data_IF_680461056221
#
_entry.id   IF_680461056221
#
_cell.length_a   1.000
_cell.length_b   1.000
_cell.length_c   1.000
_cell.angle_alpha   90.00
_cell.angle_beta   90.00
_cell.angle_gamma   90.00
#
_symmetry.space_group_name_H-M   'P 1'
#
loop_
_entity.id
_entity.type
_entity.pdbx_description
1 polymer ?
#
# COMPACT_ATOMS: atom_id res chain seq x y z
N UNK A 1 9.62 22.62 13.24
CA UNK A 1 10.87 21.59 12.49
C UNK A 1 10.47 20.26 11.80
N UNK A 2 9.54 19.87 12.98
CA UNK A 2 8.76 18.54 12.82
C UNK A 2 7.74 17.98 11.65
N UNK A 3 6.86 19.21 11.14
CA UNK A 3 6.04 19.53 9.70
C UNK A 3 6.77 19.31 8.67
N UNK A 4 8.08 20.12 8.54
CA UNK A 4 9.12 20.20 7.70
C UNK A 4 10.10 18.47 7.43
N UNK A 5 9.88 17.93 8.48
CA UNK A 5 10.85 16.57 8.37
C UNK A 5 9.89 15.53 7.85
N UNK A 6 8.42 15.86 8.42
CA UNK A 6 6.79 14.97 8.21
C UNK A 6 6.80 15.14 6.30
N UNK A 7 7.27 16.24 5.69
CA UNK A 7 7.13 16.44 4.33
C UNK A 7 8.19 15.82 3.81
N UNK A 8 9.76 15.77 4.20
CA UNK A 8 10.73 15.21 3.43
C UNK A 8 10.41 13.65 3.82
N UNK A 9 10.01 13.13 4.54
CA UNK A 9 9.84 12.13 5.07
C UNK A 9 9.03 10.97 3.98
N UNK A 10 7.75 11.93 3.86
CA UNK A 10 6.84 11.58 2.70
C UNK A 10 6.97 11.56 1.42
N UNK A 11 8.33 12.68 1.16
CA UNK A 11 8.72 12.47 -0.20
C UNK A 11 9.56 12.04 -0.32
N UNK A 12 10.56 11.07 0.60
CA UNK A 12 11.67 9.78 0.68
C UNK A 12 11.02 8.49 0.21
N UNK A 13 9.47 8.55 1.17
CA UNK A 13 8.45 7.11 1.01
C UNK A 13 7.89 7.39 -0.60
N UNK A 14 7.68 8.21 -0.79
CA UNK A 14 6.98 8.43 -2.45
C UNK A 14 8.06 8.25 -3.39
N UNK A 15 9.07 8.71 -3.76
CA UNK A 15 9.96 8.43 -4.03
C UNK A 15 10.80 6.74 -4.48
N UNK A 16 10.98 6.61 -3.02
CA UNK A 16 11.05 4.99 -2.79
C UNK A 16 9.81 4.00 -3.31
N UNK A 17 9.09 4.25 -3.47
CA UNK A 17 7.33 3.73 -4.19
C UNK A 17 7.35 3.76 -5.45
N UNK A 18 7.76 4.66 -6.04
CA UNK A 18 7.64 5.72 -7.14
C UNK A 18 8.47 4.83 -8.34
N UNK A 19 9.94 4.39 -7.29
CA UNK A 19 11.06 4.09 -8.40
C UNK A 19 11.43 2.13 -7.75
N UNK A 20 10.74 1.65 -6.66
CA UNK A 20 11.03 0.12 -6.46
C UNK A 20 11.29 -0.83 -7.73
N UNK A 21 10.11 0.23 -8.25
CA UNK A 21 9.88 -1.24 -9.79
C UNK A 21 10.87 -0.61 -10.89
N UNK A 22 12.27 -0.15 -11.05
CA UNK A 22 12.41 0.55 -12.19
C UNK A 22 14.13 -0.44 -11.76
N UNK A 23 14.54 -0.76 -11.12
CA UNK A 23 15.61 -1.71 -10.86
C UNK A 23 15.80 -3.14 -11.60
N UNK A 24 13.95 -3.62 -11.35
CA UNK A 24 13.24 -5.16 -12.05
C UNK A 24 13.93 -4.98 -13.48
N UNK A 25 13.39 -3.43 -14.57
CA UNK A 25 14.11 -3.63 -15.94
C UNK A 25 15.24 -4.18 -15.93
N UNK A 26 16.75 -4.16 -14.92
CA UNK A 26 18.24 -4.44 -15.20
C UNK A 26 17.81 -6.07 -15.36
N UNK A 27 17.05 -7.00 -14.48
CA UNK A 27 17.17 -8.03 -14.67
C UNK A 27 16.43 -9.01 -15.82
N UNK A 28 17.52 -9.93 -16.31
CA UNK A 28 17.19 -10.18 -17.69
C UNK A 28 17.26 -11.73 -17.63
N UNK A 29 15.71 -12.56 -18.34
CA UNK A 29 15.95 -13.97 -18.54
C UNK A 29 15.54 -15.28 -17.56
N UNK A 30 14.79 -13.73 -16.68
CA UNK A 30 13.58 -14.51 -15.59
C UNK A 30 13.03 -14.45 -15.54
N UNK A 31 11.74 -15.43 -15.25
CA UNK A 31 10.35 -14.78 -15.09
C UNK A 31 9.67 -14.04 -14.33
N UNK A 32 8.58 -13.76 -14.48
CA UNK A 32 8.07 -12.36 -13.20
C UNK A 32 8.23 -12.71 -12.21
N UNK A 33 7.53 -14.17 -12.08
CA UNK A 33 7.25 -14.65 -10.68
C UNK A 33 8.49 -15.12 -9.75
N UNK A 34 9.65 -15.20 -10.77
CA UNK A 34 10.90 -14.91 -9.82
C UNK A 34 11.62 -14.31 -9.26
N UNK A 35 11.23 -13.03 -10.52
CA UNK A 35 12.14 -11.76 -10.13
C UNK A 35 11.35 -10.94 -8.63
N UNK A 36 9.91 -11.25 -8.85
CA UNK A 36 9.31 -10.84 -8.09
C UNK A 36 9.29 -10.86 -6.70
N UNK A 37 8.96 -12.54 -6.48
CA UNK A 37 8.99 -13.04 -5.14
C UNK A 37 10.68 -13.32 -4.77
N UNK A 38 11.64 -12.75 -5.15
CA UNK A 38 12.75 -12.33 -4.54
C UNK A 38 12.75 -11.24 -4.28
N UNK A 39 12.16 -10.30 -4.75
CA UNK A 39 12.40 -8.59 -4.10
C UNK A 39 11.16 -8.39 -3.24
N UNK A 40 9.87 -9.45 -3.26
CA UNK A 40 8.92 -9.84 -2.33
C UNK A 40 9.87 -10.14 -0.75
N UNK A 41 10.61 -11.28 -1.04
CA UNK A 41 11.06 -11.70 0.35
C UNK A 41 11.62 -10.79 1.38
N UNK A 42 12.79 -9.96 0.23
CA UNK A 42 13.62 -8.65 0.67
C UNK A 42 12.35 -7.94 1.65
N UNK A 43 11.56 -7.36 0.76
CA UNK A 43 10.32 -6.17 0.98
C UNK A 43 9.33 -6.46 2.62
N UNK A 44 9.22 -8.06 2.54
CA UNK A 44 7.88 -8.37 3.15
C UNK A 44 8.34 -9.40 4.13
N UNK A 45 9.69 -10.82 4.05
CA UNK A 45 9.80 -11.27 4.48
C UNK A 45 11.23 -10.71 5.60
N UNK A 46 12.14 -10.05 5.14
CA UNK A 46 13.34 -9.92 6.10
C UNK A 46 13.35 -8.12 5.81
N UNK A 47 13.14 -7.25 5.70
CA UNK A 47 13.26 -5.97 6.09
C UNK A 47 11.97 -5.51 7.37
N UNK A 48 10.62 -6.19 7.50
CA UNK A 48 9.70 -5.44 7.95
C UNK A 48 10.48 -6.60 10.02
N UNK A 49 10.77 -7.65 10.02
CA UNK A 49 11.07 -8.14 11.18
C UNK A 49 12.38 -7.38 11.60
N UNK A 50 13.43 -6.88 10.70
CA UNK A 50 14.42 -6.30 10.97
C UNK A 50 14.19 -4.74 11.12
N UNK A 51 13.68 -3.98 10.22
CA UNK A 51 13.27 -2.65 10.99
C UNK A 51 12.19 -2.67 12.43
N UNK A 52 11.68 -3.77 12.90
CA UNK A 52 10.88 -4.21 13.65
C UNK A 52 11.83 -4.34 14.99
N UNK A 53 12.71 -5.05 14.64
CA UNK A 53 13.80 -5.77 16.03
C UNK A 53 14.68 -4.60 16.02
N UNK A 54 15.20 -3.65 14.71
CA UNK A 54 15.80 -2.26 15.20
C UNK A 54 15.23 -1.16 16.06
N UNK A 55 13.72 -1.34 15.81
CA UNK A 55 13.17 -0.11 16.25
C UNK A 55 12.67 -0.39 17.80
N UNK A 56 11.83 -1.65 17.73
CA UNK A 56 10.83 -2.17 18.98
C UNK A 56 11.70 -3.56 19.49
N UNK A 57 12.37 -3.14 20.94
CA UNK A 57 12.19 -3.87 21.46
C UNK A 57 11.37 -4.91 22.35
N UNK A 58 11.57 -6.13 22.10
CA UNK A 58 10.92 -7.18 22.54
C UNK A 58 9.46 -7.48 21.17
N UNK A 59 9.72 -6.89 19.92
CA UNK A 59 8.53 -6.64 19.35
C UNK A 59 7.70 -8.51 18.80
N UNK A 60 8.74 -9.25 19.32
CA UNK A 60 8.30 -10.50 18.81
C UNK A 60 7.24 -10.96 19.98
N UNK A 61 7.37 -10.75 21.23
CA UNK A 61 6.83 -11.02 22.33
C UNK A 61 5.46 -10.34 22.36
N UNK A 62 5.52 -8.97 21.95
CA UNK A 62 4.16 -7.87 21.21
C UNK A 62 3.22 -8.48 20.56
N UNK A 63 3.86 -9.32 19.56
CA UNK A 63 3.28 -10.29 18.48
C UNK A 63 2.50 -11.45 19.37
N UNK A 64 3.51 -12.03 20.26
CA UNK A 64 2.70 -13.10 20.67
C UNK A 64 2.14 -13.18 21.86
N UNK A 65 1.94 -12.32 22.74
CA UNK A 65 0.72 -11.61 23.81
C UNK A 65 -0.38 -11.01 22.64
N UNK A 66 0.12 -10.68 21.91
CA UNK A 66 -1.58 -10.12 21.22
C UNK A 66 -2.84 -10.95 21.23
N UNK A 67 -3.85 -10.87 21.13
CA UNK A 67 -4.74 -11.85 20.91
C UNK A 67 -4.69 -12.01 19.35
N UNK A 68 -5.20 -13.40 19.56
CA UNK A 68 -5.51 -14.07 18.28
C UNK A 68 -6.29 -13.93 16.88
N UNK A 69 -7.45 -13.31 17.62
CA UNK A 69 -8.42 -12.37 16.34
C UNK A 69 -7.61 -11.31 15.89
N UNK A 70 -7.11 -10.64 16.77
CA UNK A 70 -6.07 -8.83 15.94
C UNK A 70 -5.17 -9.77 15.09
N UNK A 71 -4.03 -10.36 15.31
CA UNK A 71 -3.20 -11.04 14.37
C UNK A 71 -3.99 -11.33 13.27
N UNK A 72 -5.14 -12.71 13.58
CA UNK A 72 -5.74 -13.05 12.22
C UNK A 72 -6.52 -12.32 11.14
N UNK A 73 -6.67 -10.90 12.06
CA UNK A 73 -7.42 -10.12 10.82
C UNK A 73 -6.44 -9.03 10.43
N UNK A 74 -5.49 -8.68 11.24
CA UNK A 74 -4.52 -8.09 10.24
C UNK A 74 -3.66 -8.86 9.46
N UNK A 75 -3.56 -9.91 9.47
CA UNK A 75 -2.62 -11.22 8.52
C UNK A 75 -3.87 -11.15 7.31
N UNK A 76 -5.20 -11.06 7.44
CA UNK A 76 -6.04 -11.48 6.27
C UNK A 76 -6.05 -9.98 5.76
N UNK A 77 -6.05 -8.85 6.05
CA UNK A 77 -6.38 -7.53 5.12
C UNK A 77 -4.70 -7.37 4.39
N UNK A 78 -3.67 -8.13 5.45
CA UNK A 78 -2.16 -8.26 4.88
C UNK A 78 -2.64 -9.26 3.51
N UNK A 79 -3.36 -10.40 3.12
CA UNK A 79 -3.64 -11.40 2.10
C UNK A 79 -4.00 -11.13 1.05
N UNK A 80 -5.34 -10.13 1.56
CA UNK A 80 -6.28 -9.33 0.63
C UNK A 80 -5.32 -8.00 -0.13
N UNK A 81 -4.20 -7.53 0.66
CA UNK A 81 -3.62 -6.57 0.03
C UNK A 81 -2.95 -7.20 -0.66
N UNK A 82 -2.29 -8.20 -0.48
CA UNK A 82 -1.17 -8.82 -1.52
C UNK A 82 -2.10 -9.75 -2.73
N UNK A 83 -3.27 -10.00 -2.68
CA UNK A 83 -4.27 -10.04 -4.20
C UNK A 83 -4.05 -9.13 -4.81
N UNK A 84 -4.05 -7.65 -3.81
CA UNK A 84 -3.92 -6.42 -4.56
C UNK A 84 -2.88 -5.54 -5.59
N UNK A 85 -1.68 -6.30 -4.84
CA UNK A 85 -0.39 -6.09 -5.50
C UNK A 85 -0.50 -6.95 -7.12
N UNK A 86 -0.89 -7.87 -6.60
CA UNK A 86 -0.34 -9.27 -7.38
C UNK A 86 -1.26 -9.19 -8.89
N UNK A 87 -2.87 -8.51 -8.45
CA UNK A 87 -3.61 -7.71 -9.66
C UNK A 87 -2.88 -5.79 -10.26
N UNK A 88 -2.15 -5.59 -9.35
CA UNK A 88 -1.44 -4.04 -9.41
C UNK A 88 -0.89 -4.48 -10.92
N UNK A 89 0.37 -5.92 -11.06
CA UNK A 89 1.26 -5.92 -11.74
C UNK A 89 0.94 -6.31 -13.44
N UNK A 90 -0.74 -6.92 -13.32
CA UNK A 90 -1.82 -7.35 -14.70
C UNK A 90 -2.19 -5.84 -14.71
N UNK A 91 -2.87 -5.26 -13.96
CA UNK A 91 -3.52 -3.87 -14.26
C UNK A 91 -2.09 -2.93 -15.05
N UNK A 92 -0.88 -2.76 -14.62
CA UNK A 92 0.02 -1.88 -15.12
C UNK A 92 0.05 -2.95 -16.49
N UNK A 93 -0.03 -4.34 -16.72
CA UNK A 93 0.48 -4.99 -17.61
C UNK A 93 -0.61 -4.34 -18.73
N UNK A 94 -1.77 -4.66 -18.95
CA UNK A 94 -3.24 -4.18 -19.82
C UNK A 94 -3.50 -2.92 -20.10
N UNK A 95 -3.26 -1.92 -19.34
CA UNK A 95 -3.34 -0.88 -19.61
C UNK A 95 -1.90 0.42 -19.35
N UNK A 96 -0.99 -0.18 -19.57
CA UNK A 96 0.13 0.84 -19.50
C UNK A 96 0.61 1.48 -18.04
N UNK A 97 1.88 1.33 -17.66
CA UNK A 97 2.42 1.58 -16.33
C UNK A 97 1.63 2.94 -15.82
N UNK A 98 1.91 3.76 -16.99
CA UNK A 98 1.29 4.96 -16.21
C UNK A 98 -0.16 5.32 -15.93
N UNK A 99 -1.30 4.41 -16.93
CA UNK A 99 -2.86 4.60 -16.81
C UNK A 99 -3.00 3.59 -15.88
N UNK A 100 -2.54 2.55 -15.77
CA UNK A 100 -2.89 1.63 -14.43
C UNK A 100 -2.68 1.71 -13.10
N UNK A 101 -1.64 2.67 -13.13
CA UNK A 101 -0.89 2.77 -11.56
C UNK A 101 -1.66 3.98 -11.22
N UNK A 102 -2.03 5.26 -12.14
CA UNK A 102 -3.03 6.38 -11.41
C UNK A 102 -4.41 6.04 -11.00
N UNK A 103 -5.00 5.05 -12.04
CA UNK A 103 -6.05 4.58 -11.23
C UNK A 103 -6.44 3.71 -10.01
N UNK A 104 -5.25 2.65 -10.00
CA UNK A 104 -5.24 1.86 -8.73
C UNK A 104 -4.96 2.34 -7.86
N UNK A 105 -3.85 3.61 -7.60
CA UNK A 105 -3.19 4.03 -6.76
C UNK A 105 -4.25 5.06 -6.61
N UNK A 106 -4.73 5.91 -6.79
CA UNK A 106 -6.07 6.68 -6.75
C UNK A 106 -7.26 6.63 -6.13
N UNK A 107 -7.42 4.83 -6.56
CA UNK A 107 -8.86 3.83 -5.84
C UNK A 107 -8.28 4.10 -4.38
N UNK A 108 -6.58 3.09 -4.06
CA UNK A 108 -6.44 2.33 -3.19
C UNK A 108 -6.34 3.84 -1.99
N UNK A 109 -6.08 5.01 -2.63
CA UNK A 109 -6.01 6.17 -1.72
C UNK A 109 -7.39 6.87 -1.27
N UNK A 110 -8.76 6.70 -2.03
CA UNK A 110 -10.02 7.29 -1.77
C UNK A 110 -10.27 6.03 -0.84
N UNK A 111 -10.37 4.87 -0.92
CA UNK A 111 -10.64 3.82 -0.52
C UNK A 111 -10.45 3.56 0.75
N UNK A 112 -9.09 3.41 0.64
CA UNK A 112 -8.15 3.49 2.32
C UNK A 112 -7.70 4.74 3.10
N UNK A 113 -8.77 6.42 2.63
CA UNK A 113 -8.93 7.45 3.33
C UNK A 113 -9.91 7.21 3.54
N UNK A 114 -11.27 6.68 3.65
CA UNK A 114 -12.41 7.06 3.62
C UNK A 114 -13.38 5.76 4.25
N UNK A 115 -12.82 4.54 3.98
CA UNK A 115 -13.74 3.06 4.35
C UNK A 115 -13.54 3.20 5.35
N UNK A 116 -12.25 3.43 5.84
CA UNK A 116 -12.43 3.40 7.78
C UNK A 116 -13.26 4.01 8.50
N UNK A 117 -12.95 5.07 8.09
CA UNK A 117 -14.16 6.37 9.10
C UNK A 117 -15.55 6.11 8.30
N UNK A 118 -15.82 5.18 7.50
CA UNK A 118 -17.19 4.97 7.57
C UNK A 118 -17.55 3.91 8.10
N UNK A 119 -16.87 2.79 8.19
CA UNK A 119 -17.08 1.46 8.85
C UNK A 119 -17.22 2.13 10.04
N UNK A 120 -16.27 2.81 10.67
CA UNK A 120 -17.04 3.74 12.40
C UNK A 120 -18.57 4.14 12.53
N UNK A 121 -18.45 4.85 11.58
CA UNK A 121 -19.79 5.47 11.55
C UNK A 121 -20.97 4.90 11.45
N UNK A 122 -21.01 3.08 10.95
CA UNK A 122 -21.87 2.20 11.36
C UNK A 122 -21.54 1.65 12.96
N UNK A 123 -20.35 1.08 12.93
CA UNK A 123 -19.56 0.60 14.21
C UNK A 123 -18.72 1.41 15.17
N UNK A 124 -19.56 2.19 15.86
CA UNK A 124 -18.48 3.13 16.46
C UNK A 124 -17.67 2.60 17.39
N UNK A 125 -16.34 3.35 17.40
CA UNK A 125 -15.55 2.40 18.49
C UNK A 125 -14.76 3.77 18.95
N UNK A 126 -14.44 4.01 20.27
CA UNK A 126 -13.76 5.20 21.14
C UNK A 126 -12.18 5.39 20.59
N UNK A 127 -12.09 6.40 20.69
CA UNK A 127 -10.82 6.94 19.62
C UNK A 127 -10.98 6.93 18.14
N UNK A 128 -11.98 6.86 17.37
CA UNK A 128 -12.02 6.60 16.45
C UNK A 128 -12.93 7.74 15.61
N UNK A 129 -12.27 8.26 14.23
CA UNK A 129 -12.86 9.01 13.20
C UNK A 129 -13.99 8.54 12.68
N UNK A 130 -15.23 9.22 12.52
CA UNK A 130 -16.25 8.54 11.79
C UNK A 130 -16.29 9.79 10.74
N UNK A 131 -17.09 9.17 9.57
CA UNK A 131 -17.37 9.62 8.19
C UNK A 131 -17.90 11.33 8.68
N UNK A 132 -19.25 11.39 9.31
CA UNK A 132 -19.93 12.29 9.78
C UNK A 132 -18.65 13.18 10.73
N UNK A 133 -18.25 13.07 11.40
CA UNK A 133 -16.84 13.84 11.95
C UNK A 133 -16.23 14.45 10.88
N UNK A 134 -15.58 13.44 10.01
CA UNK A 134 -14.84 14.41 8.74
C UNK A 134 -15.37 15.38 7.85
N UNK A 135 -17.36 15.36 7.74
CA UNK A 135 -17.86 16.15 7.09
C UNK A 135 -17.87 17.31 8.58
N UNK A 136 -18.28 17.16 9.46
CA UNK A 136 -18.80 18.20 9.93
C UNK A 136 -17.29 19.00 11.35
N UNK A 137 -16.44 18.55 10.58
CA UNK A 137 -14.96 18.96 11.06
C UNK A 137 -14.24 20.29 10.41
N UNK A 138 -13.59 21.26 10.97
CA UNK A 138 -12.73 21.91 10.14
C UNK A 138 -11.29 20.86 9.71
N UNK A 139 -10.90 20.36 10.69
CA UNK A 139 -9.77 19.62 10.20
C UNK A 139 -10.12 18.39 9.32
N UNK A 140 -11.31 17.65 9.33
CA UNK A 140 -11.80 17.05 8.31
C UNK A 140 -12.00 17.78 6.62
N UNK A 141 -12.85 18.76 6.89
CA UNK A 141 -12.73 19.55 5.85
C UNK A 141 -11.61 19.67 4.77
N UNK A 142 -10.42 19.99 5.92
CA UNK A 142 -9.30 19.75 5.30
C UNK A 142 -8.70 18.76 4.58
N UNK A 143 -8.90 17.76 5.25
CA UNK A 143 -8.46 16.42 5.14
C UNK A 143 -8.91 15.75 2.90
N UNK A 144 -10.74 15.59 3.53
CA UNK A 144 -11.39 15.95 2.31
C UNK A 144 -11.12 17.12 1.10
N UNK A 145 -10.80 18.04 1.52
CA UNK A 145 -10.21 18.76 0.53
C UNK A 145 -9.17 18.51 -0.36
N UNK A 146 -8.10 17.77 0.77
CA UNK A 146 -6.59 17.30 0.13
C UNK A 146 -6.97 16.07 -0.93
N UNK A 147 -7.86 15.42 -0.12
CA UNK A 147 -8.18 14.29 -0.61
C UNK A 147 -9.19 14.86 -2.34
N UNK A 148 -9.59 15.77 -2.58
CA UNK A 148 -10.48 15.77 -3.61
C UNK A 148 -9.22 16.59 -4.70
N UNK A 149 -8.35 17.34 -4.48
CA UNK A 149 -7.24 17.95 -4.88
C UNK A 149 -6.53 16.44 -5.48
N UNK A 150 -5.88 15.86 -4.51
CA UNK A 150 -5.38 14.93 -5.13
C UNK A 150 -6.27 13.61 -6.23
N UNK A 151 -7.37 13.58 -6.30
CA UNK A 151 -8.53 12.63 -7.02
C UNK A 151 -8.27 13.76 -8.29
N UNK A 152 -8.11 15.00 -8.52
CA UNK A 152 -8.13 15.75 -9.41
C UNK A 152 -7.11 16.00 -10.35
N UNK A 153 -5.60 15.55 -9.62
CA UNK A 153 -4.49 14.99 -9.70
C UNK A 153 -4.31 13.75 -10.76
N UNK A 154 -4.70 12.99 -10.05
CA UNK A 154 -5.26 11.57 -10.48
C UNK A 154 -5.59 11.89 -11.99
N UNK A 155 -7.40 12.24 -11.80
CA UNK A 155 -7.71 12.47 -13.43
C UNK A 155 -6.80 13.39 -14.26
N UNK A 156 -6.13 14.01 -14.17
CA UNK A 156 -5.40 14.98 -15.14
C UNK A 156 -4.21 13.65 -15.70
N UNK A 157 -3.57 13.28 -14.23
CA UNK A 157 -2.53 12.40 -14.84
C UNK A 157 -3.18 10.68 -15.48
N UNK A 158 -3.90 10.63 -15.86
CA UNK A 158 -4.87 9.48 -15.94
C UNK A 158 -5.32 9.69 -17.84
N UNK A 159 -6.01 11.19 -17.50
CA UNK A 159 -6.19 11.40 -18.69
C UNK A 159 -4.84 11.38 -19.81
N UNK A 160 -3.81 12.31 -19.05
CA UNK A 160 -2.51 12.42 -20.12
C UNK A 160 -1.61 10.67 -20.12
N UNK A 161 -2.45 10.11 -19.44
CA UNK A 161 -1.85 8.57 -19.69
C UNK A 161 -2.47 7.33 -20.94
N UNK A 162 -3.36 8.01 -20.72
CA UNK A 162 -4.19 7.60 -22.33
C UNK A 162 -3.43 7.96 -23.52
N UNK A 163 -3.80 9.26 -23.36
CA UNK A 163 -3.28 10.33 -24.58
C UNK A 163 -2.16 9.49 -25.14
N UNK A 164 -1.13 9.58 -24.23
CA UNK A 164 0.23 8.83 -24.39
C UNK A 164 0.16 7.32 -24.67
N UNK A 165 -1.09 6.41 -24.44
CA UNK A 165 -0.83 5.14 -24.82
C UNK A 165 -1.65 4.93 -25.99
N UNK A 166 -2.58 5.80 -26.50
CA UNK A 166 -3.21 5.90 -27.66
C UNK A 166 -2.39 6.62 -28.70
N UNK A 167 -1.00 7.09 -28.42
CA UNK A 167 -0.13 7.69 -29.36
C UNK A 167 0.51 6.25 -29.86
N UNK A 168 1.14 5.91 -28.13
CA UNK A 168 2.15 4.87 -28.62
C UNK A 168 1.74 3.77 -29.42
N UNK A 169 0.48 2.89 -28.90
CA UNK A 169 -0.27 2.13 -29.69
C UNK A 169 -0.65 2.01 -31.13
N UNK A 170 -0.38 3.71 -31.65
CA UNK A 170 -0.60 4.19 -33.05
C UNK A 170 1.09 3.51 -34.02
N UNK A 171 2.01 3.64 -33.37
CA UNK A 171 3.32 3.77 -33.79
C UNK A 171 3.95 2.55 -33.24
N UNK A 172 4.12 2.28 -31.98
CA UNK A 172 4.97 0.84 -32.05
C UNK A 172 4.43 -0.17 -31.43
N UNK A 173 4.87 -1.44 -31.24
CA UNK A 173 4.23 -2.93 -30.63
C UNK A 173 4.32 -2.51 -29.03
N UNK A 174 2.85 -2.75 -28.06
CA UNK A 174 2.93 -2.90 -26.96
C UNK A 174 4.47 -3.43 -25.86
N UNK A 175 5.59 -2.59 -25.43
CA UNK A 175 6.75 -3.21 -24.49
C UNK A 175 5.89 -3.37 -23.37
N UNK A 176 6.63 -4.32 -22.84
CA UNK A 176 6.54 -5.01 -21.68
C UNK A 176 7.45 -3.86 -20.37
N UNK A 177 7.45 -3.75 -19.20
CA UNK A 177 8.33 -3.12 -18.58
C UNK A 177 9.95 -3.10 -18.52
N UNK A 178 10.25 -4.50 -19.42
CA UNK A 178 11.39 -4.88 -20.01
C UNK A 178 11.54 -4.41 -21.47
N UNK A 179 10.91 -4.11 -22.22
CA UNK A 179 11.53 -3.66 -22.93
C UNK A 179 11.28 -4.80 -24.42
N UNK A 180 10.59 -5.92 -23.90
CA UNK A 180 10.40 -6.90 -24.53
C UNK A 180 8.65 -6.83 -25.19
N UNK A 181 8.90 -7.17 -26.64
CA UNK A 181 7.81 -6.56 -27.71
C UNK A 181 6.58 -7.81 -27.03
N UNK A 182 5.66 -7.36 -26.70
CA UNK A 182 4.30 -7.92 -25.56
C UNK A 182 3.92 -8.03 -26.99
N UNK A 183 3.36 -9.37 -27.57
CA UNK A 183 2.27 -9.36 -28.79
C UNK A 183 0.47 -8.84 -27.60
N UNK A 184 0.65 -7.79 -27.87
CA UNK A 184 -0.44 -6.81 -27.86
C UNK A 184 -1.58 -7.72 -26.68
N UNK A 185 -1.27 -7.73 -25.19
CA UNK A 185 -2.54 -7.36 -24.33
C UNK A 185 -2.74 -6.09 -24.09
N UNK A 186 -3.41 -5.38 -24.31
CA UNK A 186 -3.58 -4.29 -24.54
C UNK A 186 -5.12 -4.26 -24.15
N UNK A 187 -5.67 -4.62 -23.16
CA UNK A 187 -7.40 -5.07 -23.08
C UNK A 187 -8.07 -4.12 -21.95
N UNK A 188 -8.41 -2.92 -22.39
CA UNK A 188 -8.93 -1.94 -21.79
C UNK A 188 -9.92 -2.30 -21.26
N UNK A 189 -10.83 -3.14 -21.30
CA UNK A 189 -11.75 -3.25 -20.28
C UNK A 189 -10.87 -4.60 -19.04
N UNK A 190 -10.63 -5.10 -19.48
CA UNK A 190 -10.12 -6.38 -18.80
C UNK A 190 -9.04 -5.65 -17.63
N UNK A 191 -8.22 -4.74 -18.15
CA UNK A 191 -7.14 -3.95 -17.64
C UNK A 191 -7.97 -2.76 -16.85
N UNK A 192 -9.11 -1.88 -16.95
CA UNK A 192 -9.95 -1.60 -15.77
C UNK A 192 -10.42 -2.20 -14.83
N UNK A 193 -11.21 -3.67 -15.14
CA UNK A 193 -11.47 -4.12 -14.47
C UNK A 193 -10.81 -5.01 -13.05
N UNK A 194 -9.49 -5.52 -13.59
CA UNK A 194 -8.46 -5.91 -12.39
C UNK A 194 -8.06 -4.78 -11.87
N UNK A 195 -7.72 -3.03 -12.24
CA UNK A 195 -7.48 -2.39 -11.86
C UNK A 195 -7.77 -1.76 -10.79
N UNK A 196 -9.80 -1.95 -10.91
CA UNK A 196 -10.23 -1.25 -9.64
C UNK A 196 -10.38 -2.66 -8.28
N UNK A 197 -10.42 -4.01 -8.99
CA UNK A 197 -9.78 -4.81 -7.90
C UNK A 197 -8.98 -4.77 -6.94
N UNK A 198 -7.14 -4.21 -7.65
CA UNK A 198 -6.17 -3.91 -7.13
C UNK A 198 -6.33 -2.83 -6.33
N UNK A 199 -7.16 -1.40 -6.94
CA UNK A 199 -7.15 -0.43 -5.81
C UNK A 199 -8.07 -0.73 -4.37
N UNK A 200 -8.82 -1.50 -4.70
CA UNK A 200 -10.04 -1.88 -3.42
C UNK A 200 -8.89 -2.69 -2.14
N UNK A 201 -8.57 -3.66 -2.99
CA UNK A 201 -8.01 -4.76 -2.44
C UNK A 201 -6.66 -4.32 -1.41
N UNK A 202 -5.76 -2.65 -2.99
CA UNK A 202 -4.74 -2.15 -1.84
C UNK A 202 -5.23 -1.56 -0.52
N UNK A 203 -6.50 -1.32 -0.67
CA UNK A 203 -6.54 -0.06 -0.02
C UNK A 203 -6.52 -1.13 1.48
N UNK A 204 -6.89 -2.37 1.89
CA UNK A 204 -6.79 -3.18 2.78
C UNK A 204 -5.91 -3.06 3.57
N UNK A 205 -4.95 -2.87 2.61
CA UNK A 205 -3.26 -2.36 3.80
C UNK A 205 -3.59 -1.37 5.20
N UNK A 206 -4.04 -0.34 4.96
CA UNK A 206 -4.78 0.74 5.87
C UNK A 206 -5.41 0.12 6.95
N UNK A 207 -6.54 -1.03 6.18
CA UNK A 207 -7.58 -1.67 7.51
C UNK A 207 -6.82 -2.70 8.17
N UNK A 208 -5.14 -3.62 7.71
CA UNK A 208 -4.66 -4.16 8.42
C UNK A 208 -3.86 -3.51 8.95
N UNK A 209 -3.30 -1.88 9.49
CA UNK A 209 -3.01 -1.41 9.82
C UNK A 209 -3.44 -1.09 11.24
N UNK A 210 -4.82 -0.62 10.55
CA UNK A 210 -6.10 -0.38 11.58
C UNK A 210 -6.68 -1.76 12.48
N UNK A 211 -6.53 -2.93 12.18
CA UNK A 211 -6.90 -3.70 13.13
C UNK A 211 -5.62 -3.92 13.70
N UNK A 212 -3.97 -4.01 13.65
CA UNK A 212 -3.02 -4.23 14.03
C UNK A 212 -3.05 -2.76 15.20
N UNK A 213 -3.42 -1.65 15.18
CA UNK A 213 -3.68 -0.48 16.37
C UNK A 213 -3.12 -1.18 17.81
N UNK A 214 -3.57 -2.33 18.45
CA UNK A 214 -3.35 -2.73 19.64
C UNK A 214 -1.75 -2.80 19.79
N UNK A 215 -1.42 -3.30 19.02
CA UNK A 215 0.40 -3.95 18.60
C UNK A 215 1.31 -2.53 18.49
N UNK A 216 0.77 -1.78 17.91
CA UNK A 216 1.41 -0.27 17.74
C UNK A 216 1.52 0.35 19.30
N UNK A 217 -0.29 0.11 19.44
CA UNK A 217 0.01 1.05 21.13
C UNK A 217 0.94 0.26 22.30
N UNK A 218 0.92 -1.13 22.06
CA UNK A 218 1.96 -1.31 23.04
C UNK A 218 3.21 -1.34 23.05
N UNK A 219 3.87 -1.60 21.60
CA UNK A 219 5.24 -0.51 21.41
C UNK A 219 5.37 1.22 21.47
N UNK A 220 4.31 1.60 21.53
CA UNK A 220 4.68 3.02 21.86
C UNK A 220 4.46 3.37 23.46
N UNK A 221 3.90 2.62 24.00
CA UNK A 221 3.47 2.53 25.52
C UNK A 221 4.93 2.35 26.30
N UNK A 222 5.53 1.27 25.56
CA UNK A 222 6.92 0.91 25.97
C UNK A 222 8.03 2.08 25.56
N UNK A 223 7.90 2.78 24.66
CA UNK A 223 8.59 3.88 24.27
C UNK A 223 8.39 4.95 25.19
N UNK A 224 7.63 5.25 25.37
CA UNK A 224 6.83 6.52 26.37
C UNK A 224 7.45 5.99 27.82
N UNK A 225 7.36 5.10 28.05
CA UNK A 225 7.91 4.81 29.38
C UNK A 225 9.71 5.15 29.53
N UNK A 226 10.03 4.06 28.47
CA UNK A 226 11.68 4.51 28.15
C UNK A 226 11.86 5.98 28.21
N UNK A 227 11.20 6.77 27.38
CA UNK A 227 11.49 7.99 26.77
C UNK A 227 10.22 9.32 27.33
N UNK A 228 10.34 9.51 28.58
CA UNK A 228 9.48 10.80 29.02
C UNK A 228 9.63 12.02 28.44
N UNK A 229 8.44 12.39 27.84
CA UNK A 229 8.09 13.53 27.86
C UNK A 229 8.68 13.68 25.60
N UNK A 230 9.41 12.66 25.11
CA UNK A 230 9.46 12.77 24.24
C UNK A 230 8.23 12.42 23.23
N UNK A 231 7.08 12.47 23.86
CA UNK A 231 5.79 12.07 22.72
C UNK A 231 5.69 11.18 22.17
N UNK A 232 4.88 10.39 21.26
CA UNK A 232 4.28 9.50 20.55
C UNK A 232 5.63 8.58 19.82
N UNK A 233 5.87 7.46 19.58
CA UNK A 233 6.59 6.74 18.95
C UNK A 233 6.92 6.74 17.60
N UNK A 234 7.52 7.43 16.84
CA UNK A 234 7.72 7.39 15.14
C UNK A 234 7.52 5.66 14.77
N UNK A 235 8.03 4.68 15.28
CA UNK A 235 8.33 3.70 14.75
C UNK A 235 7.51 2.84 14.80
N UNK A 236 6.12 2.79 15.70
CA UNK A 236 5.23 1.86 16.59
C UNK A 236 4.75 1.41 15.68
N UNK A 237 4.07 1.55 14.28
CA UNK A 237 3.91 0.99 13.46
C UNK A 237 4.60 -0.74 12.47
N UNK A 238 5.84 -0.58 13.05
CA UNK A 238 6.91 -1.25 12.52
C UNK A 238 6.61 -2.91 13.05
N UNK A 239 5.59 -2.82 14.57
CA UNK A 239 5.53 -4.60 14.90
C UNK A 239 4.10 -4.99 13.82
N UNK A 240 3.43 -3.77 13.43
CA UNK A 240 2.35 -4.09 12.89
C UNK A 240 2.27 -4.75 11.18
N UNK A 241 3.10 -4.01 10.69
CA UNK A 241 3.89 -4.12 9.33
C UNK A 241 4.46 -5.82 9.37
N UNK A 242 5.18 -6.43 10.21
CA UNK A 242 5.79 -7.55 10.41
C UNK A 242 4.55 -8.31 10.07
N UNK A 243 3.19 -8.33 10.83
CA UNK A 243 2.19 -8.93 10.40
C UNK A 243 1.21 -9.29 9.19
N UNK A 244 1.21 -7.82 8.75
CA UNK A 244 0.06 -6.86 7.39
C UNK A 244 1.13 -8.28 6.30
N UNK A 245 2.27 -7.50 6.69
CA UNK A 245 3.34 -8.16 5.10
C UNK A 245 3.46 -9.44 4.77
N UNK A 246 3.57 -10.19 6.02
CA UNK A 246 3.60 -11.47 5.84
C UNK A 246 2.43 -12.04 5.23
N UNK A 247 1.20 -11.34 5.73
CA UNK A 247 0.03 -11.99 5.01
C UNK A 247 -0.14 -12.07 3.43
N UNK A 248 0.73 -10.72 3.24
CA UNK A 248 0.87 -10.20 1.92
C UNK A 248 1.81 -11.27 0.78
N UNK A 249 3.10 -11.73 1.86
CA UNK A 249 3.89 -12.75 1.34
C UNK A 249 3.18 -13.56 0.81
N UNK A 250 2.46 -14.20 1.80
CA UNK A 250 1.79 -15.73 1.87
C UNK A 250 1.54 -15.76 0.18
N UNK A 251 0.53 -14.67 0.01
CA UNK A 251 -0.40 -14.93 -1.35
C UNK A 251 0.21 -14.97 -2.62
N UNK A 252 1.41 -14.19 -2.24
CA UNK A 252 2.33 -13.69 -3.21
C UNK A 252 3.35 -14.76 -3.75
N UNK A 253 3.34 -15.65 -2.72
CA UNK A 253 4.62 -16.93 -2.59
C UNK A 253 3.25 -18.29 -3.18
N UNK A 254 2.53 -18.28 -2.66
CA UNK A 254 1.66 -19.30 -3.46
C UNK A 254 1.53 -19.18 -4.79
N UNK A 255 1.51 -17.74 -5.24
CA UNK A 255 1.12 -17.22 -6.65
C UNK A 255 2.44 -17.88 -7.37
N UNK A 256 3.63 -17.43 -6.86
CA UNK A 256 4.76 -17.60 -7.61
C UNK A 256 5.46 -18.82 -7.93
N UNK A 257 4.63 -19.81 -7.28
CA UNK A 257 5.29 -20.98 -6.74
C UNK A 257 4.40 -22.06 -7.86
N UNK A 258 2.73 -21.82 -7.99
CA UNK A 258 2.29 -22.28 -8.92
C UNK A 258 2.63 -22.33 -10.37
#
# INVERSE_FOLDING_TARGET
MQVLFGIIYHFIGGFASGSFYIPYKKVRGWSWESYWIIGGLFSWLIVPPLAAWLTIPGFAEIIRQTDSSIIGTTYLFGLLWGIGGLTYGLGVRYLGVSLGSSIILGLCMVFGALIPSIYYNFFPAEGKDTFTMLVQSGWGATVLTGLAICVLGIIICGKAGVMKEQQLSKIAPTRDPHGEVIKTEYKFGLGMFVSIISGVLSACFNFGLEAGKPMANIANEVWKTANPGEGEFLFQNNVVYVVILWGGLTINFIWCMI
#
